data_IF_103121317868
#
_entry.id   IF_103121317868
#
_cell.length_a   1.000
_cell.length_b   1.000
_cell.length_c   1.000
_cell.angle_alpha   90.00
_cell.angle_beta   90.00
_cell.angle_gamma   90.00
#
_symmetry.space_group_name_H-M   'P 1'
#
loop_
_entity.id
_entity.type
_entity.pdbx_description
1 polymer ?
#
# COMPACT_ATOMS: atom_id res chain seq x y z
N UNK A 1 -21.02 6.01 2.61
CA UNK A 1 -22.41 6.86 2.43
C UNK A 1 -21.63 8.62 2.38
N UNK A 2 -20.54 9.08 1.24
CA UNK A 2 -20.02 10.43 1.66
C UNK A 2 -20.62 10.58 0.07
N UNK A 3 -19.98 10.07 -1.07
CA UNK A 3 -20.50 10.70 -2.39
C UNK A 3 -21.41 10.92 -2.33
N UNK A 4 -22.58 9.95 -2.13
CA UNK A 4 -24.20 9.94 -2.35
C UNK A 4 -24.59 11.47 -1.69
N UNK A 5 -23.76 11.94 -0.17
CA UNK A 5 -24.62 13.36 0.29
C UNK A 5 -23.57 14.29 -0.28
N UNK A 6 -22.26 14.40 -1.28
CA UNK A 6 -22.29 15.52 -2.35
C UNK A 6 -23.21 15.33 -3.60
N UNK A 7 -23.62 14.50 -3.70
CA UNK A 7 -24.73 14.66 -5.06
C UNK A 7 -26.06 15.10 -4.58
N UNK A 8 -26.74 14.96 -3.45
CA UNK A 8 -27.83 15.64 -2.91
C UNK A 8 -27.69 17.13 -2.58
N UNK A 9 -26.53 17.67 -2.77
CA UNK A 9 -26.06 18.67 -1.60
C UNK A 9 -26.52 18.69 -0.41
N UNK A 10 -26.47 17.70 0.16
CA UNK A 10 -26.32 17.88 2.29
C UNK A 10 -24.68 17.94 2.31
N UNK A 11 -23.95 17.73 1.40
CA UNK A 11 -22.28 18.45 1.68
C UNK A 11 -22.02 18.88 0.55
N UNK A 12 -20.88 19.71 0.67
CA UNK A 12 -20.27 20.77 -0.53
C UNK A 12 -18.99 20.41 -0.61
N UNK A 13 -18.07 19.68 0.53
CA UNK A 13 -16.70 18.51 -0.26
C UNK A 13 -16.77 17.40 0.63
N UNK A 14 -16.01 16.49 0.04
CA UNK A 14 -15.60 15.15 0.33
C UNK A 14 -14.02 14.80 0.60
N UNK A 15 -13.63 14.30 1.61
CA UNK A 15 -12.51 13.62 1.21
C UNK A 15 -12.34 12.50 1.28
N UNK A 16 -11.59 12.04 0.48
CA UNK A 16 -11.34 10.61 0.47
C UNK A 16 -12.58 9.70 -0.46
N UNK A 17 -12.13 10.38 -1.50
CA UNK A 17 -13.40 9.18 -2.75
C UNK A 17 -13.34 8.33 -2.48
N UNK A 18 -14.13 7.27 -2.98
CA UNK A 18 -13.84 5.88 -3.03
C UNK A 18 -13.09 5.65 -4.80
N UNK A 19 -11.94 4.95 -5.23
CA UNK A 19 -11.27 4.83 -5.84
C UNK A 19 -11.91 4.33 -7.18
N UNK A 20 -13.31 3.66 -7.06
CA UNK A 20 -14.44 2.96 -7.91
C UNK A 20 -14.92 3.82 -8.36
N UNK A 21 -15.36 4.97 -7.70
CA UNK A 21 -16.57 6.37 -7.90
C UNK A 21 -15.35 7.59 -8.89
N UNK A 22 -14.10 7.62 -8.89
CA UNK A 22 -13.60 8.47 -9.81
C UNK A 22 -13.83 8.24 -10.83
N UNK A 23 -14.13 7.31 -11.73
CA UNK A 23 -14.47 7.82 -13.03
C UNK A 23 -16.05 8.14 -13.15
N UNK A 24 -17.11 7.73 -12.50
CA UNK A 24 -18.19 8.49 -12.36
C UNK A 24 -18.11 10.17 -12.09
N UNK A 25 -17.27 10.10 -11.07
CA UNK A 25 -17.31 11.72 -10.41
C UNK A 25 -16.24 12.64 -11.58
N UNK A 26 -15.63 12.20 -12.54
CA UNK A 26 -15.00 12.55 -13.42
C UNK A 26 -16.21 13.21 -15.02
N UNK A 27 -17.46 12.49 -14.70
CA UNK A 27 -18.45 12.82 -15.53
C UNK A 27 -19.87 13.62 -15.10
N UNK A 28 -19.76 13.97 -13.72
CA UNK A 28 -20.44 14.55 -12.89
C UNK A 28 -20.24 16.24 -13.05
N UNK A 29 -20.82 16.97 -13.48
CA UNK A 29 -20.99 18.46 -13.88
C UNK A 29 -21.37 19.21 -12.85
N UNK A 30 -22.20 18.85 -11.72
CA UNK A 30 -22.16 19.44 -10.65
C UNK A 30 -21.26 19.69 -9.31
N UNK A 31 -20.19 18.40 -9.56
CA UNK A 31 -19.06 18.56 -8.89
C UNK A 31 -17.71 18.94 -9.53
N UNK A 32 -16.81 19.99 -9.10
CA UNK A 32 -15.32 19.89 -9.39
C UNK A 32 -14.22 18.90 -8.64
N UNK A 33 -14.35 18.21 -9.70
CA UNK A 33 -12.95 16.83 -9.26
C UNK A 33 -11.66 17.58 -9.18
N UNK A 34 -11.00 17.70 -7.96
CA UNK A 34 -9.82 18.02 -7.96
C UNK A 34 -8.62 17.10 -7.59
N UNK A 35 -7.88 17.11 -8.42
CA UNK A 35 -6.58 16.08 -8.33
C UNK A 35 -5.33 16.54 -8.51
N UNK A 36 -4.49 15.99 -7.27
CA UNK A 36 -2.92 16.83 -7.17
C UNK A 36 -2.20 15.48 -7.06
N UNK A 37 -1.04 15.83 -7.36
CA UNK A 37 -0.13 14.22 -6.86
C UNK A 37 0.06 14.20 -5.38
N UNK A 38 0.03 13.41 -4.51
CA UNK A 38 0.15 13.66 -3.16
C UNK A 38 1.39 13.70 -2.67
N UNK A 39 1.54 14.43 -1.36
CA UNK A 39 2.64 14.41 -0.46
C UNK A 39 2.38 13.28 0.79
N UNK A 40 1.90 12.21 0.16
CA UNK A 40 1.99 10.94 0.91
C UNK A 40 2.26 9.76 0.60
N UNK A 41 2.85 8.92 1.73
CA UNK A 41 3.02 7.39 1.43
C UNK A 41 2.45 6.87 2.29
N UNK A 42 2.26 5.09 2.12
CA UNK A 42 1.31 3.85 2.26
C UNK A 42 2.35 3.34 2.84
N UNK A 43 3.01 2.82 3.68
CA UNK A 43 3.83 1.55 4.10
C UNK A 43 3.16 0.71 5.55
N UNK A 44 3.68 -0.83 5.05
CA UNK A 44 3.13 -1.59 6.18
C UNK A 44 4.64 -1.67 6.85
N UNK A 45 4.50 -1.06 8.75
CA UNK A 45 5.62 -0.75 9.19
C UNK A 45 5.34 -2.24 10.19
N UNK A 46 7.14 -2.57 10.27
CA UNK A 46 7.44 -4.36 10.73
C UNK A 46 7.73 -3.71 12.31
N UNK A 47 7.05 -4.66 13.36
CA UNK A 47 7.75 -4.77 14.68
C UNK A 47 8.86 -5.03 14.96
N UNK A 48 10.22 -4.51 15.06
CA UNK A 48 11.25 -5.12 14.73
C UNK A 48 11.94 -5.52 16.43
N UNK A 49 10.62 -5.13 17.49
CA UNK A 49 11.00 -5.71 18.97
C UNK A 49 10.62 -6.73 19.08
N UNK A 50 9.48 -7.75 18.27
CA UNK A 50 8.70 -8.54 17.86
C UNK A 50 9.04 -9.81 17.19
N UNK A 51 9.47 -10.79 17.52
CA UNK A 51 10.03 -12.08 16.92
C UNK A 51 8.78 -12.61 16.05
N UNK A 52 8.98 -13.32 14.85
CA UNK A 52 10.09 -13.18 14.21
C UNK A 52 10.66 -11.58 13.37
N UNK A 53 9.96 -10.79 13.51
CA UNK A 53 10.22 -9.50 12.36
C UNK A 53 11.39 -8.38 13.01
N UNK A 54 12.36 -8.91 13.88
CA UNK A 54 13.52 -8.59 14.60
C UNK A 54 14.35 -8.99 13.23
N UNK A 55 14.48 -10.17 12.86
CA UNK A 55 15.18 -10.49 11.74
C UNK A 55 15.13 -9.98 10.33
N UNK A 56 16.12 -9.41 10.19
CA UNK A 56 16.06 -8.38 8.50
C UNK A 56 15.76 -9.72 7.50
N UNK A 57 16.23 -10.80 7.52
CA UNK A 57 15.99 -11.50 6.21
C UNK A 57 14.31 -12.03 6.31
N UNK A 58 13.68 -11.83 7.18
CA UNK A 58 12.69 -12.15 7.26
C UNK A 58 11.71 -10.70 6.81
N UNK A 59 11.96 -9.99 7.39
CA UNK A 59 11.42 -8.14 6.73
C UNK A 59 11.42 -8.72 5.42
N UNK A 60 12.68 -8.89 4.67
CA UNK A 60 13.31 -8.98 3.30
C UNK A 60 12.47 -9.90 2.40
N UNK A 61 11.99 -10.73 3.43
CA UNK A 61 11.20 -12.07 2.70
C UNK A 61 9.63 -11.89 2.50
N UNK A 62 9.26 -10.89 3.83
CA UNK A 62 7.89 -10.26 3.56
C UNK A 62 8.02 -9.08 2.16
N UNK A 63 9.05 -8.51 2.49
CA UNK A 63 8.91 -7.48 1.17
C UNK A 63 8.96 -8.16 -0.27
N UNK A 64 9.95 -9.14 -0.48
CA UNK A 64 9.32 -9.76 -2.04
C UNK A 64 8.47 -10.63 -1.92
N UNK A 65 7.40 -11.28 -1.25
CA UNK A 65 6.46 -11.52 -1.21
C UNK A 65 4.85 -10.99 -1.08
N UNK A 66 5.32 -9.66 -1.19
CA UNK A 66 4.19 -8.41 -1.51
C UNK A 66 4.40 -8.11 -2.90
N UNK A 67 3.19 -8.02 -3.38
CA UNK A 67 2.57 -7.66 -4.76
C UNK A 67 2.36 -6.27 -4.48
N UNK A 68 3.20 -4.91 -4.69
CA UNK A 68 2.76 -3.77 -4.61
C UNK A 68 1.60 -3.30 -6.13
N UNK A 69 2.15 -4.28 -7.05
CA UNK A 69 1.45 -3.61 -8.43
C UNK A 69 -0.39 -4.03 -8.27
N UNK A 70 -0.06 -5.47 -7.76
CA UNK A 70 -1.41 -6.02 -7.85
C UNK A 70 -2.17 -5.01 -7.17
N UNK A 71 -1.81 -4.73 -5.58
CA UNK A 71 -2.31 -3.86 -4.73
C UNK A 71 -2.59 -2.21 -5.20
N UNK A 72 -2.20 -2.21 -6.06
CA UNK A 72 -2.29 -0.44 -6.74
C UNK A 72 -3.44 -0.79 -7.69
N UNK A 73 -3.21 -1.84 -8.54
CA UNK A 73 -4.49 -2.28 -9.61
C UNK A 73 -6.16 -2.15 -8.94
N UNK A 74 -5.45 -3.23 -7.84
CA UNK A 74 -7.10 -3.88 -6.94
C UNK A 74 -7.80 -2.85 -6.14
N UNK A 75 -6.86 -2.26 -4.88
CA UNK A 75 -7.31 -1.31 -4.18
C UNK A 75 -6.85 0.27 -4.43
N UNK A 76 -6.13 0.41 -5.25
CA UNK A 76 -5.98 2.17 -5.96
C UNK A 76 -6.77 2.31 -6.88
N UNK A 77 -7.07 1.41 -8.21
CA UNK A 77 -7.57 1.30 -9.13
C UNK A 77 -6.82 2.72 -9.90
N UNK A 78 -5.37 2.44 -9.77
CA UNK A 78 -4.90 3.00 -10.71
C UNK A 78 -4.45 4.68 -9.90
N UNK A 79 -5.16 5.25 -8.81
CA UNK A 79 -4.78 6.80 -8.00
C UNK A 79 -3.90 6.68 -7.46
N UNK A 80 -2.66 5.62 -7.76
CA UNK A 80 -1.62 5.29 -6.82
C UNK A 80 -0.43 5.14 -8.17
N UNK A 81 0.86 5.37 -7.18
CA UNK A 81 1.96 4.56 -7.77
C UNK A 81 2.90 3.61 -6.90
N UNK A 82 3.49 2.67 -7.26
CA UNK A 82 4.73 2.03 -6.27
C UNK A 82 5.71 2.52 -5.74
N UNK A 83 5.56 2.86 -4.58
CA UNK A 83 6.33 3.18 -3.65
C UNK A 83 7.67 2.43 -3.13
N UNK A 84 8.73 2.90 -4.16
CA UNK A 84 10.19 2.30 -3.61
C UNK A 84 10.95 3.44 -2.53
N UNK A 85 10.71 4.18 -2.17
CA UNK A 85 10.60 4.90 -0.82
C UNK A 85 9.91 5.62 -0.30
N UNK A 86 10.76 6.08 1.33
CA UNK A 86 9.46 6.86 2.28
C UNK A 86 9.12 7.78 1.70
N UNK A 87 9.66 8.78 1.15
CA UNK A 87 9.13 10.19 0.33
C UNK A 87 8.99 9.85 -1.05
N UNK A 88 7.92 10.49 -0.95
CA UNK A 88 7.11 10.53 -2.71
C UNK A 88 8.35 11.15 -3.75
N UNK A 89 8.25 11.26 -4.88
CA UNK A 89 8.75 11.67 -6.42
C UNK A 89 8.67 13.45 -5.92
N UNK A 90 7.19 14.06 -5.63
CA UNK A 90 7.31 15.27 -5.27
C UNK A 90 8.08 15.81 -4.40
N UNK A 91 8.74 15.20 -3.49
CA UNK A 91 9.43 15.99 -2.53
C UNK A 91 10.87 15.72 -2.78
N UNK A 92 11.66 17.37 -2.23
CA UNK A 92 13.09 17.17 -2.49
C UNK A 92 13.85 16.44 -1.73
N UNK A 93 14.40 15.94 -2.11
CA UNK A 93 15.73 14.53 -1.71
C UNK A 93 15.16 13.21 -2.13
N UNK A 94 14.20 13.25 -3.32
CA UNK A 94 13.74 11.64 -3.70
C UNK A 94 14.99 10.87 -4.40
N UNK A 95 15.72 10.16 -3.99
CA UNK A 95 16.68 9.01 -4.47
C UNK A 95 16.31 7.91 -5.57
N UNK A 96 16.28 8.42 -6.99
CA UNK A 96 15.77 7.66 -8.35
C UNK A 96 16.62 6.35 -8.31
N UNK A 97 17.77 6.32 -7.81
CA UNK A 97 18.95 5.45 -8.14
C UNK A 97 18.40 4.22 -7.11
N UNK A 98 17.63 4.44 -6.07
CA UNK A 98 16.94 3.17 -5.13
C UNK A 98 16.67 2.42 -6.39
N UNK A 99 17.27 0.84 -6.07
CA UNK A 99 15.72 0.10 -6.72
C UNK A 99 14.96 -0.63 -5.80
N UNK A 100 13.56 -1.11 -6.04
CA UNK A 100 12.95 -1.76 -5.48
C UNK A 100 13.23 -2.96 -5.37
N UNK A 101 12.40 -3.58 -4.03
CA UNK A 101 12.55 -4.99 -3.95
C UNK A 101 11.89 -6.14 -5.10
N UNK A 102 10.58 -5.19 -5.53
CA UNK A 102 10.00 -6.02 -6.24
C UNK A 102 9.39 -7.40 -5.97
N UNK A 103 8.69 -8.32 -6.89
CA UNK A 103 7.54 -9.32 -6.23
C UNK A 103 8.64 -10.25 -6.80
N UNK A 104 8.92 -11.01 -5.84
CA UNK A 104 9.23 -12.54 -6.30
C UNK A 104 9.39 -13.31 -4.96
N UNK A 105 8.38 -14.45 -5.02
CA UNK A 105 7.99 -15.15 -3.74
C UNK A 105 8.74 -16.60 -3.62
N UNK A 106 9.52 -16.85 -4.72
CA UNK A 106 10.51 -17.64 -4.61
C UNK A 106 11.99 -17.31 -3.88
N UNK A 107 12.28 -16.15 -4.18
CA UNK A 107 13.00 -15.61 -3.13
C UNK A 107 12.65 -14.94 -1.62
N UNK A 108 11.81 -15.00 -1.66
CA UNK A 108 11.06 -14.37 -0.34
C UNK A 108 10.40 -16.23 0.32
N UNK A 109 10.43 -16.85 0.06
CA UNK A 109 10.71 -18.67 0.41
C UNK A 109 11.94 -18.98 0.87
N UNK A 110 13.03 -18.34 -0.12
CA UNK A 110 14.24 -19.07 0.29
C UNK A 110 14.90 -18.11 1.20
N UNK A 111 14.64 -17.19 1.53
CA UNK A 111 14.83 -16.00 2.46
C UNK A 111 14.79 -16.52 3.85
N UNK A 112 12.98 -16.82 3.47
CA UNK A 112 12.68 -17.36 5.57
C UNK A 112 12.83 -18.81 5.56
N UNK A 113 13.54 -19.42 4.55
CA UNK A 113 14.34 -20.68 5.21
C UNK A 113 15.73 -20.62 5.60
N UNK A 114 16.69 -19.64 5.23
CA UNK A 114 17.47 -18.61 5.46
C UNK A 114 17.70 -18.83 7.32
N UNK A 115 16.76 -17.99 7.44
CA UNK A 115 16.15 -17.64 8.87
C UNK A 115 15.35 -18.83 9.89
N UNK A 116 15.58 -20.28 8.93
CA UNK A 116 15.21 -21.35 10.27
C UNK A 116 13.57 -21.68 9.85
N UNK A 117 12.80 -20.87 8.98
CA UNK A 117 11.16 -20.48 8.98
C UNK A 117 10.44 -20.98 7.88
N UNK A 118 10.98 -21.99 7.76
CA UNK A 118 10.53 -23.20 6.27
C UNK A 118 9.30 -23.49 6.30
N UNK A 119 8.58 -23.70 7.45
CA UNK A 119 7.37 -23.78 7.92
C UNK A 119 6.21 -22.75 7.89
N UNK A 120 6.98 -21.51 7.59
CA UNK A 120 6.10 -20.31 8.16
C UNK A 120 6.26 -19.84 9.42
N UNK A 121 5.32 -18.69 10.14
CA UNK A 121 4.68 -18.05 11.11
C UNK A 121 3.70 -17.19 10.49
N UNK A 122 3.22 -17.28 12.12
CA UNK A 122 1.68 -16.49 12.27
C UNK A 122 2.45 -15.23 12.68
N UNK A 123 1.66 -14.11 12.19
CA UNK A 123 1.96 -12.87 12.47
C UNK A 123 0.23 -11.80 12.71
N UNK A 124 0.36 -11.08 12.99
CA UNK A 124 -1.01 -9.93 13.47
C UNK A 124 -0.18 -8.54 12.85
N UNK A 125 -1.28 -8.39 11.56
CA UNK A 125 -0.82 -7.07 11.05
C UNK A 125 -2.17 -6.45 11.88
N UNK A 126 -1.75 -4.87 12.42
CA UNK A 126 -2.52 -4.10 13.38
C UNK A 126 -3.09 -3.12 12.05
N UNK A 127 -4.42 -3.80 11.86
CA UNK A 127 -5.86 -3.05 10.92
C UNK A 127 -6.07 -4.20 9.77
N UNK A 128 -5.33 -5.78 10.19
CA UNK A 128 -6.07 -6.77 9.55
C UNK A 128 -7.51 -7.18 10.59
N UNK A 129 -8.46 -7.90 10.26
CA UNK A 129 -8.95 -8.70 12.08
C UNK A 129 -8.17 -10.37 11.66
N UNK A 130 -7.95 -10.43 10.28
CA UNK A 130 -7.57 -11.55 9.87
C UNK A 130 -6.11 -12.13 10.25
N UNK A 131 -5.74 -13.47 10.59
CA UNK A 131 -4.13 -13.57 10.42
C UNK A 131 -3.58 -14.20 9.25
N UNK A 132 -2.47 -13.39 9.11
CA UNK A 132 -1.92 -13.14 7.89
C UNK A 132 -0.63 -14.47 8.06
N UNK A 133 -1.42 -15.89 7.54
CA UNK A 133 -0.29 -17.02 7.31
C UNK A 133 0.37 -16.80 6.05
N UNK A 134 1.64 -17.03 6.38
CA UNK A 134 2.51 -16.84 4.94
C UNK A 134 3.82 -18.74 5.09
#
# INVERSE_FOLDING_TARGET
>A
MRYAKLQKNECQVMPYPNPADIARMKEDKNINLMEQAGLNVGYLSYNVQKKPLDDVKVRQALTYAVNKEAIIKAVYQGAGVAAKNLIPPTMWGYNDDIKDYGYDPEKAKALLKEAGLEKGFTHRSMGDAGTASL
#
